data_IF_240276701959
#
_entry.id   IF_240276701959
#
_cell.length_a   1.000
_cell.length_b   1.000
_cell.length_c   1.000
_cell.angle_alpha   90.00
_cell.angle_beta   90.00
_cell.angle_gamma   90.00
#
_symmetry.space_group_name_H-M   'P 1'
#
loop_
_entity.id
_entity.type
_entity.pdbx_description
1 polymer ?
#
# COMPACT_ATOMS: atom_id res chain seq x y z
N UNK A 1 6.74 9.68 -14.75
CA UNK A 1 5.93 10.23 -13.38
C UNK A 1 6.94 9.34 -12.66
N UNK A 2 7.40 10.08 -10.93
CA UNK A 2 7.72 9.40 -10.27
C UNK A 2 7.22 9.71 -8.73
N UNK A 3 6.91 8.76 -7.54
CA UNK A 3 6.74 9.23 -6.13
C UNK A 3 8.06 10.40 -5.88
N UNK A 4 7.87 11.70 -5.53
CA UNK A 4 8.45 12.49 -4.84
C UNK A 4 8.72 11.94 -3.12
N UNK A 5 9.69 12.04 -3.02
CA UNK A 5 10.30 11.90 -1.61
C UNK A 5 11.64 12.84 -1.03
N UNK A 6 11.38 12.61 0.55
CA UNK A 6 12.54 13.11 1.23
C UNK A 6 13.75 12.44 0.88
N UNK A 7 14.96 12.70 1.55
CA UNK A 7 15.97 12.06 2.00
C UNK A 7 15.91 10.73 2.51
N UNK A 8 15.20 10.26 2.77
CA UNK A 8 14.79 9.17 4.01
C UNK A 8 13.80 8.10 3.21
N UNK A 9 13.33 8.27 2.31
CA UNK A 9 12.50 7.98 1.18
C UNK A 9 10.74 7.80 1.99
N UNK A 10 10.79 9.07 2.38
CA UNK A 10 9.09 9.14 3.09
C UNK A 10 8.66 9.74 1.48
N UNK A 11 7.55 9.31 1.34
CA UNK A 11 6.96 10.08 0.46
C UNK A 11 6.24 11.12 0.90
N UNK A 12 6.32 12.79 -0.29
CA UNK A 12 5.85 14.03 0.38
C UNK A 12 4.27 13.81 -0.04
N UNK A 13 3.65 13.38 -0.78
CA UNK A 13 2.33 13.12 -1.03
C UNK A 13 1.25 13.61 -0.01
N UNK A 14 0.54 13.67 0.27
CA UNK A 14 -0.72 14.43 1.09
C UNK A 14 -1.16 13.14 0.83
N UNK A 15 -1.73 11.78 1.87
CA UNK A 15 -3.02 11.08 1.87
C UNK A 15 -4.60 11.14 2.22
N UNK A 16 -4.85 12.34 1.45
CA UNK A 16 -6.38 12.62 2.14
C UNK A 16 -6.26 14.29 2.86
N UNK A 17 -6.98 14.77 3.55
CA UNK A 17 -6.84 16.14 4.20
C UNK A 17 -7.13 15.22 5.69
N UNK A 18 -7.06 16.51 6.85
CA UNK A 18 -7.25 16.16 7.90
C UNK A 18 -9.03 15.41 8.63
N UNK A 19 -9.83 16.14 7.86
CA UNK A 19 -11.51 15.46 7.49
C UNK A 19 -11.88 14.36 6.86
N UNK A 20 -10.93 13.68 5.95
CA UNK A 20 -11.34 12.53 5.44
C UNK A 20 -9.56 12.20 5.05
N UNK A 21 -9.28 11.45 5.60
CA UNK A 21 -7.90 10.97 5.96
C UNK A 21 -7.58 9.92 4.82
N UNK A 22 -8.42 9.92 3.75
CA UNK A 22 -8.06 8.72 2.61
C UNK A 22 -7.80 9.14 1.23
N UNK A 23 -6.93 9.08 0.57
CA UNK A 23 -6.78 9.02 -0.93
C UNK A 23 -6.98 7.43 -1.31
N UNK A 24 -7.30 7.11 -2.52
CA UNK A 24 -7.73 6.85 -3.64
C UNK A 24 -7.25 6.97 -4.83
N UNK A 25 -6.05 6.36 -5.43
CA UNK A 25 -5.88 6.43 -6.80
C UNK A 25 -5.68 5.12 -7.89
N UNK A 26 -6.28 5.29 -8.99
CA UNK A 26 -6.15 4.92 -10.18
C UNK A 26 -4.87 4.39 -10.72
N UNK A 27 -4.11 4.14 -10.78
CA UNK A 27 -2.71 3.99 -11.04
C UNK A 27 -2.35 2.88 -12.00
N UNK A 28 -1.23 3.14 -13.05
CA UNK A 28 -0.76 2.71 -13.90
C UNK A 28 0.66 2.57 -14.56
N UNK A 29 0.89 1.63 -14.26
CA UNK A 29 2.28 0.87 -14.03
C UNK A 29 3.36 1.97 -15.31
N UNK A 30 2.69 1.69 -16.42
CA UNK A 30 3.34 2.64 -17.87
C UNK A 30 3.57 4.16 -17.35
N UNK A 31 2.91 4.78 -16.48
CA UNK A 31 3.22 6.46 -16.18
C UNK A 31 3.82 6.71 -15.64
N UNK A 32 4.79 5.61 -14.68
CA UNK A 32 5.89 5.81 -13.78
C UNK A 32 7.29 5.23 -14.86
N UNK A 33 7.99 6.14 -14.87
CA UNK A 33 9.30 5.87 -15.51
C UNK A 33 10.15 4.44 -15.14
N UNK A 34 10.46 4.36 -16.69
CA UNK A 34 10.87 1.86 -16.66
C UNK A 34 9.49 2.09 -15.97
N UNK A 35 8.65 1.60 -15.82
CA UNK A 35 7.46 1.16 -15.22
C UNK A 35 7.83 0.41 -14.20
N UNK A 36 8.18 1.60 -13.26
CA UNK A 36 8.26 1.38 -11.68
C UNK A 36 8.29 2.53 -11.35
N UNK A 37 7.84 2.14 -9.65
CA UNK A 37 8.06 3.14 -8.51
C UNK A 37 8.88 3.02 -7.98
N UNK A 38 9.33 3.96 -7.25
CA UNK A 38 10.37 4.04 -6.52
C UNK A 38 10.39 3.41 -4.95
N UNK A 39 11.44 2.58 -4.09
CA UNK A 39 11.34 2.33 -3.25
C UNK A 39 10.44 3.88 -1.75
N UNK A 40 9.25 3.56 -1.05
CA UNK A 40 9.02 4.58 -0.57
C UNK A 40 8.44 4.22 1.28
N UNK A 41 8.26 4.96 2.05
CA UNK A 41 7.04 4.74 2.62
C UNK A 41 6.75 5.87 3.38
N UNK A 42 5.25 5.85 3.84
CA UNK A 42 4.62 6.82 4.71
C UNK A 42 3.36 5.82 5.77
N UNK A 43 3.10 7.08 6.68
CA UNK A 43 2.90 6.86 7.69
C UNK A 43 1.48 5.81 7.97
N UNK A 44 0.62 6.26 6.56
CA UNK A 44 -0.72 5.66 6.71
C UNK A 44 -0.07 4.08 6.38
N UNK A 45 -1.95 3.00 6.59
CA UNK A 45 -1.66 2.06 5.94
C UNK A 45 -2.31 2.43 4.11
N UNK A 46 -1.72 1.31 3.23
CA UNK A 46 -1.88 0.94 1.94
C UNK A 46 -2.29 -0.31 2.07
N UNK A 47 -3.63 -0.14 1.07
CA UNK A 47 -4.34 -1.48 0.15
C UNK A 47 -4.14 -1.27 -1.38
N UNK A 48 -3.42 -1.77 -2.02
CA UNK A 48 -3.49 -2.30 -3.49
C UNK A 48 -3.89 -3.54 -3.84
N UNK A 49 -5.03 -3.13 -5.05
CA UNK A 49 -5.50 -4.06 -5.58
C UNK A 49 -5.39 -4.18 -6.92
N UNK A 50 -4.88 -5.17 -7.74
CA UNK A 50 -4.61 -5.64 -8.96
C UNK A 50 -5.81 -5.47 -10.35
N UNK A 51 -6.54 -4.84 -10.92
CA UNK A 51 -7.84 -4.76 -11.78
C UNK A 51 -6.89 -5.59 -13.44
N UNK A 52 -5.89 -5.26 -13.85
CA UNK A 52 -5.58 -5.85 -14.45
C UNK A 52 -4.00 -6.25 -14.75
N UNK A 53 -3.70 -6.92 -15.74
CA UNK A 53 -2.23 -7.24 -15.60
C UNK A 53 -1.19 -7.86 -14.50
N UNK A 54 0.03 -8.20 -14.34
CA UNK A 54 0.47 -8.24 -12.70
C UNK A 54 1.38 -7.16 -12.90
N UNK A 55 1.92 -7.08 -11.26
CA UNK A 55 2.85 -5.99 -10.89
C UNK A 55 3.97 -7.04 -9.87
N UNK A 56 5.12 -7.03 -9.76
CA UNK A 56 6.10 -7.34 -8.88
C UNK A 56 6.09 -6.01 -8.03
N UNK A 57 5.82 -6.36 -6.43
CA UNK A 57 5.79 -6.09 -5.33
C UNK A 57 6.21 -5.76 -4.63
N UNK A 58 7.32 -5.52 -3.35
CA UNK A 58 8.19 -5.55 -2.80
C UNK A 58 8.13 -4.56 -1.72
N UNK A 59 8.05 -5.49 -0.40
CA UNK A 59 8.02 -4.73 0.90
C UNK A 59 8.79 -5.33 1.85
N UNK A 60 9.10 -4.35 2.84
CA UNK A 60 10.15 -4.70 3.43
C UNK A 60 11.94 -5.93 3.35
N UNK A 61 11.97 -5.87 1.88
CA UNK A 61 12.81 -7.00 1.38
C UNK A 61 12.14 -8.83 0.77
N UNK A 62 10.83 -8.36 1.30
CA UNK A 62 9.95 -9.24 0.71
C UNK A 62 9.60 -9.32 -0.59
N UNK A 63 9.45 -10.00 -1.49
CA UNK A 63 9.13 -9.88 -3.24
C UNK A 63 7.70 -10.57 -3.49
N UNK A 64 6.73 -10.04 -3.99
CA UNK A 64 5.48 -10.64 -4.01
C UNK A 64 5.16 -10.49 -6.01
N UNK A 65 4.67 -11.40 -6.59
CA UNK A 65 3.83 -11.56 -7.88
C UNK A 65 2.46 -11.45 -7.17
N UNK A 66 1.44 -10.15 -8.00
CA UNK A 66 0.74 -9.86 -7.91
C UNK A 66 -0.28 -9.82 -8.74
N UNK A 67 -1.40 -10.87 -9.44
CA UNK A 67 -1.93 -10.69 -10.32
C UNK A 67 -3.75 -10.37 -10.09
N UNK A 68 -4.12 -9.82 -11.62
CA UNK A 68 -5.48 -9.69 -11.62
C UNK A 68 -6.18 -10.62 -10.55
N UNK A 69 -6.87 -9.46 -9.48
CA UNK A 69 -7.54 -9.79 -8.19
C UNK A 69 -7.14 -10.10 -6.97
N UNK A 70 -5.83 -9.97 -7.45
CA UNK A 70 -5.04 -9.94 -5.89
C UNK A 70 -4.90 -9.05 -5.42
N UNK A 71 -4.77 -8.63 -4.13
CA UNK A 71 -4.43 -7.28 -3.44
C UNK A 71 -3.25 -7.35 -2.56
N UNK A 72 -2.45 -6.68 -1.75
CA UNK A 72 -1.66 -6.20 -0.60
C UNK A 72 -2.02 -5.21 0.20
N UNK A 73 -1.80 -5.39 1.21
CA UNK A 73 -1.85 -5.04 2.13
C UNK A 73 -0.47 -4.44 2.81
N UNK A 74 -0.02 -3.41 3.20
CA UNK A 74 0.93 -2.25 3.69
C UNK A 74 1.18 -2.06 5.17
N UNK A 75 1.48 -2.26 5.68
CA UNK A 75 1.48 -1.73 7.12
C UNK A 75 2.11 -0.29 7.07
N UNK A 76 1.82 0.89 8.11
CA UNK A 76 2.11 1.78 7.86
C UNK A 76 3.96 1.71 8.31
N UNK A 77 4.66 2.63 7.81
CA UNK A 77 5.99 3.10 7.98
C UNK A 77 6.57 1.40 6.84
N UNK A 78 6.06 0.41 5.93
CA UNK A 78 6.85 -0.29 5.48
C UNK A 78 6.90 0.40 4.07
N UNK A 79 8.08 -0.18 3.92
CA UNK A 79 9.08 0.04 2.80
C UNK A 79 8.94 -0.50 1.64
N UNK A 80 7.98 -0.07 0.37
CA UNK A 80 7.45 -0.66 -0.29
C UNK A 80 8.08 -0.42 -2.09
N UNK A 81 8.40 -0.84 -2.97
CA UNK A 81 8.11 -0.60 -4.27
C UNK A 81 7.63 -1.17 -5.24
N UNK A 82 7.34 -1.27 -6.11
CA UNK A 82 6.65 -2.07 -7.63
C UNK A 82 7.31 -1.74 -8.67
N UNK A 83 7.07 -2.77 -10.19
CA UNK A 83 8.09 -2.62 -11.28
C UNK A 83 6.70 -3.53 -12.00
N UNK A 84 6.89 -3.18 -13.13
CA UNK A 84 6.11 -4.43 -14.49
C UNK A 84 7.49 -5.88 -14.36
N UNK A 85 6.21 -6.60 -14.80
CA UNK A 85 7.21 -7.68 -14.95
C UNK A 85 7.11 -8.25 -16.39
N UNK A 86 7.97 -8.73 -16.98
CA UNK A 86 8.21 -8.75 -18.40
C UNK A 86 8.04 -7.23 -19.35
N UNK A 87 8.20 -6.35 -18.80
CA UNK A 87 7.43 -5.20 -19.60
C UNK A 87 6.26 -5.26 -20.26
N UNK A 88 5.50 -5.86 -19.53
CA UNK A 88 3.60 -5.87 -19.47
C UNK A 88 3.50 -5.22 -18.24
N UNK A 89 2.14 -4.24 -18.85
CA UNK A 89 1.82 -2.77 -17.66
C UNK A 89 1.00 -3.83 -16.89
N UNK A 90 0.61 -3.01 -15.72
CA UNK A 90 -0.46 -3.00 -14.54
C UNK A 90 -1.42 -1.98 -14.25
N UNK A 91 -2.49 -2.54 -14.29
CA UNK A 91 -3.51 -1.27 -13.27
C UNK A 91 -3.85 -1.88 -12.15
N UNK A 92 -3.72 -0.95 -11.64
CA UNK A 92 -4.17 -0.68 -10.23
C UNK A 92 -5.09 0.08 -9.31
N UNK A 93 -5.50 -0.37 -8.16
CA UNK A 93 -5.90 0.79 -7.40
C UNK A 93 -5.41 0.93 -5.81
N UNK A 94 -4.98 1.74 -5.66
CA UNK A 94 -3.86 2.11 -4.54
C UNK A 94 -4.71 3.19 -3.53
N UNK A 95 -5.14 2.37 -2.52
CA UNK A 95 -6.23 2.94 -1.27
C UNK A 95 -5.19 3.60 0.02
N UNK A 96 -4.84 4.37 0.42
CA UNK A 96 -3.75 4.99 1.39
C UNK A 96 -4.48 5.99 2.64
N UNK A 97 -4.42 5.30 3.62
CA UNK A 97 -5.48 6.21 4.93
C UNK A 97 -5.10 5.91 6.05
N UNK A 98 -4.91 7.32 6.91
CA UNK A 98 -4.52 7.24 7.98
C UNK A 98 -5.18 6.37 9.14
N UNK A 99 -4.30 5.61 10.11
CA UNK A 99 -5.10 4.78 11.03
C UNK A 99 -5.85 5.08 11.56
N UNK A 100 -5.63 6.24 11.91
CA UNK A 100 -7.03 7.07 12.92
C UNK A 100 -8.48 7.08 12.08
N UNK A 101 -8.64 6.62 11.11
CA UNK A 101 -9.42 6.52 10.07
C UNK A 101 -10.39 5.56 11.19
N UNK A 102 -9.61 4.96 11.23
CA UNK A 102 -10.71 3.07 11.50
C UNK A 102 -11.02 3.31 13.10
N UNK A 103 -10.47 4.60 14.11
CA UNK A 103 -10.40 4.33 15.44
C UNK A 103 -11.83 4.99 15.72
N UNK A 104 -12.61 5.68 15.43
CA UNK A 104 -14.11 6.17 15.57
C UNK A 104 -13.11 7.29 16.69
N UNK A 105 -12.71 7.58 17.92
CA UNK A 105 -12.20 8.41 18.61
C UNK A 105 -10.87 7.48 19.53
N UNK A 106 -10.28 8.72 19.73
CA UNK A 106 -9.15 8.44 20.86
C UNK A 106 -9.30 7.46 21.66
N UNK A 107 -8.63 6.48 22.10
CA UNK A 107 -8.36 5.50 22.94
C UNK A 107 -9.76 4.31 23.07
N UNK A 108 -10.29 4.53 21.57
CA UNK A 108 -11.42 3.55 21.58
C UNK A 108 -10.97 1.93 21.61
N UNK A 109 -11.90 1.23 21.56
CA UNK A 109 -11.32 0.00 21.98
C UNK A 109 -10.99 -0.91 20.41
N UNK A 110 -11.95 -0.25 19.83
CA UNK A 110 -11.09 -0.53 18.18
C UNK A 110 -10.02 -0.10 18.13
N UNK A 111 -9.21 1.04 18.30
CA UNK A 111 -7.77 1.60 18.32
C UNK A 111 -7.07 0.43 19.35
N UNK A 112 -7.74 0.68 20.31
CA UNK A 112 -5.91 0.02 21.34
C UNK A 112 -6.16 -1.94 21.18
N UNK A 113 -7.40 -2.37 20.78
CA UNK A 113 -7.52 -3.76 20.26
C UNK A 113 -6.97 -4.45 18.92
N UNK A 114 -7.58 -3.72 18.37
CA UNK A 114 -7.64 -4.61 16.89
C UNK A 114 -6.83 -3.75 16.00
N UNK A 115 -6.73 -2.27 16.11
CA UNK A 115 -5.49 -1.46 15.22
C UNK A 115 -4.23 -1.19 15.64
N UNK A 116 -4.02 -0.42 16.95
CA UNK A 116 -2.74 -0.59 17.47
C UNK A 116 -1.44 -2.24 17.33
N UNK A 117 -2.11 -3.34 17.79
CA UNK A 117 -1.64 -4.71 17.82
C UNK A 117 -0.84 -5.13 16.22
N UNK A 118 -2.02 -4.51 14.85
CA UNK A 118 -1.51 -4.57 13.90
C UNK A 118 -0.17 -3.52 13.60
N UNK A 119 -0.56 -2.18 14.07
CA UNK A 119 0.68 -1.11 13.47
C UNK A 119 1.98 -1.31 14.25
N UNK A 120 1.90 -2.07 15.21
CA UNK A 120 3.34 -1.90 16.03
C UNK A 120 3.92 -3.64 15.90
N UNK A 121 3.54 -4.14 15.15
CA UNK A 121 3.80 -5.75 14.87
C UNK A 121 4.86 -5.36 13.78
N UNK A 122 6.47 -5.55 14.05
CA UNK A 122 7.00 -5.31 13.42
C UNK A 122 7.70 -6.53 12.37
N UNK A 123 6.98 -7.89 12.26
CA UNK A 123 6.90 -9.02 11.55
C UNK A 123 5.68 -8.84 10.75
N UNK A 124 4.82 -7.84 10.98
CA UNK A 124 3.61 -7.86 9.89
C UNK A 124 3.59 -6.62 9.20
N UNK A 125 4.63 -6.78 8.19
CA UNK A 125 4.73 -5.67 7.14
C UNK A 125 3.71 -5.39 6.02
N UNK A 126 3.36 -7.00 5.66
CA UNK A 126 2.18 -6.56 4.51
C UNK A 126 1.61 -8.39 4.61
N UNK A 127 0.36 -8.29 3.68
CA UNK A 127 -0.09 -9.30 3.85
C UNK A 127 -0.84 -9.17 2.41
N UNK A 128 -0.63 -10.53 1.80
CA UNK A 128 -1.46 -10.59 0.18
C UNK A 128 -2.82 -11.30 0.10
N UNK A 129 -3.58 -10.51 -0.43
CA UNK A 129 -4.98 -11.44 -0.55
C UNK A 129 -5.26 -11.64 -1.92
N UNK A 130 -5.88 -12.97 -2.05
CA UNK A 130 -6.21 -13.46 -3.05
C UNK A 130 -7.58 -14.29 -3.42
N UNK A 131 -8.24 -13.87 -4.56
CA UNK A 131 -9.62 -14.78 -4.61
C UNK A 131 -9.41 -16.12 -4.57
N UNK A 132 -8.36 -16.32 -4.23
CA UNK A 132 -8.33 -18.24 -4.42
C UNK A 132 -8.54 -18.61 -2.89
N UNK A 133 -8.64 -17.86 -1.82
CA UNK A 133 -8.80 -18.09 -0.38
C UNK A 133 -10.39 -17.54 -0.07
N UNK A 134 -10.99 -18.42 0.13
CA UNK A 134 -12.18 -18.26 0.70
C UNK A 134 -12.55 -16.89 1.55
N UNK A 135 -12.38 -16.93 2.44
CA UNK A 135 -12.29 -15.77 3.58
C UNK A 135 -11.91 -14.57 2.84
N UNK A 136 -10.96 -14.53 2.13
CA UNK A 136 -10.35 -13.10 1.30
C UNK A 136 -10.82 -12.38 0.23
#
# INVERSE_FOLDING_TARGET
MQIRMDKENRELKAHGSYEFPVNISYEQLSRYERGSFSWHWHPEIELTFVLSGQIGYQVNGKSYVLKEGDGIFCNTNALHSGHMIDGMDCVYISTTFAPRFLYGFSNSVIQTRYVEPVLTDMQLASIVFSPEIDWQ
#
